data_IF_815042808422
#
_entry.id   IF_815042808422
#
_cell.length_a   1.000
_cell.length_b   1.000
_cell.length_c   1.000
_cell.angle_alpha   90.00
_cell.angle_beta   90.00
_cell.angle_gamma   90.00
#
_symmetry.space_group_name_H-M   'P 1'
#
loop_
_entity.id
_entity.type
_entity.pdbx_description
1 polymer ?
#
# COMPACT_ATOMS: atom_id res chain seq x y z
N UNK A 1 13.52 12.82 6.35
CA UNK A 1 13.29 12.22 7.46
C UNK A 1 11.23 12.41 8.01
N UNK A 2 10.54 11.60 8.09
CA UNK A 2 8.83 12.04 8.33
C UNK A 2 9.03 12.54 10.37
N UNK A 3 9.23 13.52 10.72
CA UNK A 3 9.05 14.05 12.08
C UNK A 3 7.78 13.42 12.67
N UNK A 4 7.02 13.63 12.32
CA UNK A 4 5.10 13.29 12.48
C UNK A 4 4.29 12.05 11.82
N UNK A 5 4.30 10.95 12.38
CA UNK A 5 3.84 9.62 11.92
C UNK A 5 2.32 9.83 11.87
N UNK A 6 1.83 10.44 12.38
CA UNK A 6 0.26 10.38 12.65
C UNK A 6 -0.42 10.65 11.58
N UNK A 7 -0.03 12.30 10.97
CA UNK A 7 -1.17 12.67 9.99
C UNK A 7 -1.06 11.12 8.70
N UNK A 8 0.21 10.86 8.34
CA UNK A 8 0.20 9.51 7.17
C UNK A 8 -0.52 8.27 7.43
N UNK A 9 -0.66 8.05 9.15
CA UNK A 9 -1.34 6.99 9.09
C UNK A 9 -2.71 7.19 9.54
N UNK A 10 -3.14 8.37 9.76
CA UNK A 10 -4.92 8.96 9.40
C UNK A 10 -5.10 8.79 8.32
N UNK A 11 -4.25 9.33 7.54
CA UNK A 11 -4.62 9.48 5.91
C UNK A 11 -4.82 8.41 4.75
N UNK A 12 -3.66 6.76 5.52
CA UNK A 12 -3.53 5.73 5.59
C UNK A 12 -5.18 5.31 5.58
N UNK A 13 -5.76 5.47 6.68
CA UNK A 13 -6.56 4.88 7.61
C UNK A 13 -8.21 5.57 6.52
N UNK A 14 -8.16 6.48 6.02
CA UNK A 14 -9.09 7.13 5.10
C UNK A 14 -8.97 6.90 4.06
N UNK A 15 -7.60 6.39 3.00
CA UNK A 15 -7.20 5.98 1.96
C UNK A 15 -8.67 4.69 2.26
N UNK A 16 -7.94 3.58 2.68
CA UNK A 16 -8.66 2.09 3.41
C UNK A 16 -10.26 2.32 3.22
N UNK A 17 -10.97 3.37 4.19
CA UNK A 17 -12.07 3.01 4.39
C UNK A 17 -12.60 4.05 2.45
N UNK A 18 -11.84 4.96 2.36
CA UNK A 18 -12.19 5.17 0.55
C UNK A 18 -12.43 3.58 -0.19
N UNK A 19 -11.28 3.49 -0.64
CA UNK A 19 -10.86 1.86 -1.23
C UNK A 19 -12.30 0.70 -0.74
N UNK A 20 -12.42 0.54 0.81
CA UNK A 20 -13.30 -0.16 0.79
C UNK A 20 -15.02 0.00 -0.27
N UNK A 21 -15.25 1.48 -0.15
CA UNK A 21 -16.53 1.71 -0.76
C UNK A 21 -16.24 1.63 -2.26
N UNK A 22 -15.27 1.66 -2.59
CA UNK A 22 -15.30 0.91 -3.98
C UNK A 22 -15.67 -0.24 -4.78
N UNK A 23 -15.92 -1.03 -3.87
CA UNK A 23 -15.92 -2.41 -3.95
C UNK A 23 -17.38 -3.02 -4.72
N UNK A 24 -18.14 -1.63 -4.02
CA UNK A 24 -19.60 -1.90 -4.24
C UNK A 24 -20.23 -0.52 -5.49
N UNK A 25 -19.36 0.18 -6.10
CA UNK A 25 -19.24 1.04 -6.72
C UNK A 25 -19.80 0.82 -8.10
N UNK A 26 -21.14 1.20 -8.51
CA UNK A 26 -21.20 0.93 -9.74
C UNK A 26 -21.07 1.77 -10.75
N UNK A 27 -20.82 3.22 -10.41
CA UNK A 27 -20.64 4.16 -11.95
C UNK A 27 -18.70 4.11 -11.62
N UNK A 28 -18.38 4.03 -12.94
CA UNK A 28 -17.19 4.09 -13.20
C UNK A 28 -16.81 4.75 -14.30
N UNK A 29 -15.57 6.00 -14.05
CA UNK A 29 -15.17 7.45 -14.82
C UNK A 29 -13.99 6.97 -14.74
N UNK A 30 -13.45 8.09 -15.85
CA UNK A 30 -11.59 8.14 -15.65
C UNK A 30 -11.17 8.78 -14.58
N UNK A 31 -11.86 9.54 -13.79
CA UNK A 31 -12.22 10.57 -12.03
C UNK A 31 -11.93 9.23 -11.53
N UNK A 32 -13.14 8.36 -11.29
CA UNK A 32 -12.85 7.38 -10.43
C UNK A 32 -11.83 6.54 -10.32
N UNK A 33 -11.24 6.11 -11.79
CA UNK A 33 -9.90 5.54 -11.93
C UNK A 33 -9.08 5.96 -11.05
N UNK A 34 -8.70 6.86 -11.90
CA UNK A 34 -7.54 7.90 -11.57
C UNK A 34 -7.81 8.38 -10.09
N UNK A 35 -8.72 8.43 -9.08
CA UNK A 35 -8.86 8.78 -7.32
C UNK A 35 -8.14 7.77 -6.78
N UNK A 36 -9.05 6.11 -7.33
CA UNK A 36 -8.03 4.79 -6.98
C UNK A 36 -6.64 4.75 -7.27
N UNK A 37 -5.92 4.90 -8.47
CA UNK A 37 -4.84 4.89 -8.82
C UNK A 37 -3.79 6.04 -7.79
N UNK A 38 -3.98 7.41 -8.03
CA UNK A 38 -4.08 8.02 -6.57
C UNK A 38 -3.42 7.61 -5.03
N UNK A 39 -5.21 7.28 -4.39
CA UNK A 39 -5.10 6.92 -3.26
C UNK A 39 -4.21 5.40 -3.31
N UNK A 40 -3.87 4.70 -4.10
CA UNK A 40 -2.75 3.45 -3.65
C UNK A 40 -1.55 3.76 -4.43
N UNK A 41 -1.15 4.80 -5.09
CA UNK A 41 0.22 5.10 -5.24
C UNK A 41 0.61 6.22 -3.70
N UNK A 42 -0.15 6.89 -3.62
CA UNK A 42 0.38 7.80 -2.49
C UNK A 42 0.41 7.11 -1.25
N UNK A 43 -0.26 6.03 -0.62
CA UNK A 43 -0.74 5.28 0.24
C UNK A 43 0.38 4.67 0.50
N UNK A 44 1.11 4.15 -0.86
CA UNK A 44 2.08 3.16 -1.29
C UNK A 44 3.46 3.97 -0.52
N UNK A 45 3.77 5.20 -1.49
CA UNK A 45 4.53 5.85 -0.86
C UNK A 45 4.71 6.26 0.66
N UNK A 46 3.37 6.48 0.67
CA UNK A 46 3.24 6.98 2.48
C UNK A 46 4.09 6.04 3.50
N UNK A 47 3.22 4.61 3.18
CA UNK A 47 3.97 3.35 3.73
C UNK A 47 5.68 3.45 3.58
N UNK A 48 6.13 3.72 2.64
CA UNK A 48 7.80 3.24 2.13
C UNK A 48 8.13 4.18 2.97
N UNK A 49 7.61 5.69 3.11
CA UNK A 49 8.24 6.57 3.92
C UNK A 49 8.21 6.67 5.71
N UNK A 50 7.13 5.72 6.02
CA UNK A 50 6.70 5.25 7.45
C UNK A 50 8.29 4.57 7.19
N UNK A 51 8.03 3.41 6.44
CA UNK A 51 8.62 2.40 7.14
C UNK A 51 10.50 3.06 7.17
N UNK A 52 11.04 3.70 5.97
CA UNK A 52 12.80 4.39 5.92
C UNK A 52 12.44 5.47 7.56
N UNK A 53 11.89 6.14 7.40
CA UNK A 53 11.67 6.74 8.88
C UNK A 53 11.36 5.66 10.27
N UNK A 54 12.20 4.36 10.20
CA UNK A 54 11.32 4.04 11.30
C UNK A 54 10.47 4.11 12.05
N UNK A 55 9.16 3.98 11.38
CA UNK A 55 7.80 4.50 12.21
C UNK A 55 6.71 3.15 11.89
N UNK A 56 7.51 2.03 11.22
CA UNK A 56 6.62 0.88 11.10
C UNK A 56 7.70 -0.21 11.56
N UNK A 57 6.67 -0.97 12.53
CA UNK A 57 7.77 -2.20 13.22
C UNK A 57 8.33 -3.50 12.17
N UNK A 58 9.25 -4.24 12.74
CA UNK A 58 9.68 -5.36 11.03
C UNK A 58 8.43 -6.23 11.55
N UNK A 59 7.75 -6.80 12.23
CA UNK A 59 6.44 -7.44 12.30
C UNK A 59 5.64 -6.86 11.70
N UNK A 60 5.65 -5.87 11.06
CA UNK A 60 4.37 -5.32 9.71
C UNK A 60 4.75 -4.72 8.87
N UNK A 61 6.47 -4.88 8.76
CA UNK A 61 6.97 -4.26 7.28
C UNK A 61 7.65 -6.09 6.91
N UNK A 62 7.11 -7.13 7.43
CA UNK A 62 7.81 -8.36 6.76
C UNK A 62 6.75 -8.87 6.94
N UNK A 63 5.50 -8.63 7.24
CA UNK A 63 4.12 -9.68 7.14
C UNK A 63 3.69 -9.78 5.33
N UNK A 64 3.48 -10.97 5.68
CA UNK A 64 3.55 -11.99 3.94
C UNK A 64 1.61 -11.24 3.62
N UNK A 65 1.72 -10.68 2.37
CA UNK A 65 0.80 -10.09 1.66
C UNK A 65 0.67 -11.22 0.74
N UNK A 66 -0.52 -12.21 -0.05
CA UNK A 66 -0.88 -13.11 -0.76
C UNK A 66 -0.94 -12.15 -2.16
N UNK A 67 -0.39 -12.57 -3.01
CA UNK A 67 -0.57 -11.82 -4.88
C UNK A 67 -0.29 -13.37 -5.41
N UNK A 68 -1.24 -13.19 -6.58
CA UNK A 68 -1.09 -14.22 -7.90
C UNK A 68 0.01 -13.29 -8.85
N UNK A 69 0.73 -14.03 -9.27
CA UNK A 69 1.64 -14.01 -10.24
C UNK A 69 1.26 -14.64 -11.55
N UNK A 70 1.56 -13.81 -12.03
CA UNK A 70 1.16 -14.17 -13.87
C UNK A 70 2.69 -13.71 -14.91
N UNK A 71 3.23 -15.05 -15.23
CA UNK A 71 4.47 -15.20 -16.05
C UNK A 71 4.05 -14.40 -16.74
N UNK A 72 4.93 -13.51 -17.61
CA UNK A 72 5.40 -12.80 -18.92
C UNK A 72 5.66 -14.16 -20.24
N UNK A 73 4.90 -14.24 -20.82
CA UNK A 73 4.66 -15.47 -21.97
C UNK A 73 4.78 -14.47 -23.36
N UNK A 74 4.26 -13.38 -24.01
CA UNK A 74 4.67 -12.42 -24.53
C UNK A 74 6.05 -11.60 -24.82
N UNK A 75 5.80 -10.63 -25.52
CA UNK A 75 6.65 -9.02 -25.63
C UNK A 75 6.51 -8.41 -24.07
N UNK A 76 7.54 -8.16 -23.55
CA UNK A 76 7.80 -6.97 -22.49
C UNK A 76 7.01 -5.65 -23.11
N UNK A 77 5.83 -5.62 -22.07
CA UNK A 77 5.11 -4.42 -22.36
C UNK A 77 5.57 -3.11 -22.58
N UNK A 78 5.24 -2.15 -23.58
CA UNK A 78 6.35 -0.83 -24.02
C UNK A 78 5.47 0.06 -23.78
N UNK A 79 5.67 1.03 -23.64
CA UNK A 79 5.09 2.70 -23.71
C UNK A 79 4.08 2.84 -24.24
N UNK A 80 3.66 2.00 -25.09
CA UNK A 80 2.24 2.41 -26.20
C UNK A 80 1.20 0.84 -25.27
N UNK A 81 1.67 0.47 -24.76
CA UNK A 81 1.31 -1.30 -24.20
C UNK A 81 1.55 -1.44 -22.37
N UNK A 82 0.87 0.08 -22.41
CA UNK A 82 1.23 -0.49 -20.56
C UNK A 82 0.26 -0.79 -19.45
N UNK A 83 -0.98 -1.30 -20.55
CA UNK A 83 -2.09 -1.79 -19.93
C UNK A 83 -2.65 -3.15 -20.77
N UNK A 84 -1.60 -3.86 -21.51
CA UNK A 84 -1.66 -5.16 -22.03
C UNK A 84 -1.66 -6.32 -21.26
N UNK A 85 -2.62 -6.73 -20.85
CA UNK A 85 -1.89 -7.78 -20.06
C UNK A 85 -2.33 -9.17 -20.35
N UNK A 86 -2.32 -8.64 -21.96
CA UNK A 86 -2.52 -10.28 -22.83
C UNK A 86 -0.81 -10.99 -23.04
N UNK A 87 -0.10 -9.75 -22.94
CA UNK A 87 1.30 -10.44 -22.72
C UNK A 87 1.81 -11.66 -21.25
N UNK A 88 1.16 -11.52 -20.23
CA UNK A 88 0.82 -12.64 -19.18
C UNK A 88 0.13 -13.69 -19.38
N UNK A 89 0.82 -14.61 -18.59
CA UNK A 89 -0.32 -15.93 -18.39
C UNK A 89 -1.02 -16.03 -17.25
N UNK A 90 -2.20 -16.36 -17.93
CA UNK A 90 -3.60 -15.94 -16.94
C UNK A 90 -4.09 -17.71 -16.63
N UNK A 91 -3.41 -18.89 -17.68
CA UNK A 91 -3.51 -20.19 -17.09
C UNK A 91 -3.09 -20.39 -16.44
N UNK A 92 -1.45 -20.38 -16.21
CA UNK A 92 -0.88 -21.34 -14.89
C UNK A 92 -0.33 -19.99 -14.18
N UNK A 93 -1.43 -19.75 -13.21
CA UNK A 93 -1.06 -18.62 -12.34
C UNK A 93 -0.76 -19.14 -11.16
N UNK A 94 0.35 -18.45 -10.37
CA UNK A 94 1.20 -19.19 -9.05
C UNK A 94 1.03 -18.09 -7.77
N UNK A 95 0.23 -18.24 -7.04
CA UNK A 95 -0.02 -17.70 -5.58
C UNK A 95 1.48 -17.73 -5.07
N UNK A 96 1.74 -16.27 -4.30
CA UNK A 96 2.94 -16.10 -3.84
C UNK A 96 2.75 -14.67 -2.91
N UNK A 97 3.83 -14.59 -2.05
CA UNK A 97 3.65 -13.27 -1.04
C UNK A 97 4.72 -12.36 -1.11
N UNK A 98 4.07 -10.79 -1.46
CA UNK A 98 5.32 -10.09 -0.93
C UNK A 98 5.13 -9.78 0.23
N UNK A 99 6.42 -9.21 0.68
CA UNK A 99 6.24 -8.24 1.76
C UNK A 99 6.24 -7.06 1.83
N UNK A 100 5.40 -5.78 2.52
CA UNK A 100 4.78 -4.72 2.54
C UNK A 100 5.88 -3.89 1.89
N UNK A 101 7.59 -3.77 1.64
CA UNK A 101 8.34 -3.08 1.00
C UNK A 101 8.15 -3.77 -0.05
N UNK A 102 8.28 -4.60 -0.70
CA UNK A 102 8.24 -5.15 -1.94
C UNK A 102 6.87 -5.17 -2.66
N UNK A 103 5.69 -4.92 -2.35
CA UNK A 103 4.57 -4.33 -2.42
C UNK A 103 4.85 -2.99 -2.96
N UNK A 104 4.80 -2.06 -1.87
CA UNK A 104 5.02 -0.72 -2.31
C UNK A 104 5.71 -0.55 -3.15
N UNK A 105 6.97 -1.13 -3.50
CA UNK A 105 7.97 -1.04 -4.31
C UNK A 105 7.31 -0.96 -5.92
N UNK A 106 6.46 -2.32 -5.94
CA UNK A 106 5.67 -2.32 -7.23
C UNK A 106 4.51 -1.02 -7.86
N UNK A 107 3.98 -0.58 -6.74
CA UNK A 107 3.54 0.66 -7.06
C UNK A 107 4.22 1.60 -7.15
N UNK A 108 4.78 2.15 -6.52
CA UNK A 108 5.74 3.38 -6.86
C UNK A 108 6.32 3.35 -8.10
N UNK A 109 6.71 2.32 -8.61
CA UNK A 109 7.90 2.21 -9.52
C UNK A 109 6.89 1.47 -10.60
N UNK A 110 5.59 1.56 -10.68
CA UNK A 110 4.77 1.03 -11.44
C UNK A 110 4.81 1.37 -12.85
N UNK A 111 4.91 0.45 -14.08
CA UNK A 111 4.65 0.58 -15.35
C UNK A 111 3.64 -0.14 -15.86
N UNK A 112 2.96 -1.67 -15.00
CA UNK A 112 2.01 -1.60 -15.67
C UNK A 112 0.83 -1.94 -13.95
N UNK A 113 0.07 -0.82 -14.27
CA UNK A 113 -1.13 -0.90 -13.38
C UNK A 113 -2.69 -0.30 -14.15
N UNK A 114 -3.26 -1.25 -13.55
CA UNK A 114 -4.74 -1.88 -14.51
C UNK A 114 -5.83 -2.38 -13.21
N UNK A 115 -7.09 -1.48 -12.68
CA UNK A 115 -8.25 -2.00 -11.65
C UNK A 115 -8.92 -2.85 -12.47
N UNK A 116 -8.68 -4.04 -11.94
CA UNK A 116 -9.34 -5.54 -12.27
C UNK A 116 -10.93 -5.41 -11.13
N UNK A 117 -11.84 -5.63 -11.89
CA UNK A 117 -13.25 -6.11 -11.39
C UNK A 117 -13.64 -7.20 -11.10
N UNK A 118 -14.69 -7.56 -10.08
CA UNK A 118 -14.44 -8.99 -10.01
C UNK A 118 -15.17 -9.69 -10.65
N UNK A 119 -15.19 -10.99 -10.90
CA UNK A 119 -16.12 -11.71 -11.10
C UNK A 119 -17.42 -11.79 -11.43
N UNK A 120 -17.39 -11.81 -9.87
CA UNK A 120 -19.02 -11.87 -9.08
C UNK A 120 -19.84 -10.03 -9.33
N UNK A 121 -19.50 -9.55 -10.19
CA UNK A 121 -20.11 -8.18 -10.36
C UNK A 121 -19.29 -7.44 -9.15
N UNK A 122 -18.66 -7.64 -8.58
CA UNK A 122 -17.48 -6.26 -7.36
C UNK A 122 -17.52 -5.13 -8.53
N UNK A 123 -17.55 -4.30 -8.14
CA UNK A 123 -16.50 -3.16 -9.05
C UNK A 123 -15.18 -2.85 -9.07
N UNK A 124 -14.93 -3.39 -8.20
CA UNK A 124 -13.38 -3.00 -8.22
C UNK A 124 -12.89 -4.26 -6.97
N UNK A 125 -11.97 -4.83 -6.97
CA UNK A 125 -11.84 -6.63 -6.88
C UNK A 125 -10.26 -6.19 -6.82
N UNK A 126 -9.17 -5.87 -7.19
CA UNK A 126 -7.82 -5.97 -7.09
C UNK A 126 -7.42 -4.62 -8.13
N UNK A 127 -6.07 -5.04 -8.14
CA UNK A 127 -5.11 -4.19 -8.83
C UNK A 127 -3.89 -5.47 -9.88
N UNK A 128 -3.40 -5.15 -11.05
CA UNK A 128 -2.58 -5.45 -11.97
C UNK A 128 -1.53 -4.67 -11.91
N UNK A 129 -0.39 -4.95 -11.08
CA UNK A 129 0.66 -4.02 -10.61
C UNK A 129 1.90 -4.87 -11.28
N UNK A 130 3.08 -3.92 -11.90
CA UNK A 130 4.22 -4.88 -12.26
C UNK A 130 5.00 -3.20 -12.52
N UNK A 131 6.12 -3.47 -11.42
CA UNK A 131 7.13 -2.06 -11.53
C UNK A 131 8.16 -2.33 -13.32
N UNK A 132 8.79 -1.36 -13.42
CA UNK A 132 9.62 -1.17 -14.66
C UNK A 132 10.64 -2.49 -14.86
N UNK A 133 10.99 -2.38 -13.71
CA UNK A 133 11.96 -4.02 -13.28
C UNK A 133 11.45 -5.62 -14.08
N UNK A 134 9.73 -5.60 -12.83
CA UNK A 134 8.99 -6.16 -12.78
C UNK A 134 8.53 -6.65 -14.26
N UNK A 135 7.97 -5.90 -14.81
CA UNK A 135 6.90 -6.19 -16.20
C UNK A 135 7.41 -7.26 -16.93
N UNK A 136 8.84 -7.58 -17.15
CA UNK A 136 10.29 -8.21 -18.12
C UNK A 136 10.05 -9.89 -17.44
N UNK A 137 9.39 -9.78 -16.32
CA UNK A 137 8.94 -11.33 -15.68
C UNK A 137 8.04 -11.77 -15.40
N UNK A 138 6.93 -10.52 -14.69
CA UNK A 138 5.71 -10.99 -14.17
C UNK A 138 4.83 -9.80 -13.56
N UNK A 139 3.21 -10.24 -14.19
CA UNK A 139 2.61 -8.91 -13.54
C UNK A 139 1.98 -9.81 -11.71
N UNK A 140 1.84 -8.90 -11.14
CA UNK A 140 1.02 -9.31 -9.83
C UNK A 140 -0.35 -9.11 -9.80
N UNK A 141 -1.13 -9.62 -9.65
CA UNK A 141 -2.84 -9.43 -8.75
C UNK A 141 -2.60 -9.53 -7.43
N UNK A 142 -3.07 -8.00 -6.98
CA UNK A 142 -3.10 -8.06 -5.48
C UNK A 142 -4.61 -7.26 -5.36
N UNK A 143 -4.95 -8.14 -4.36
CA UNK A 143 -6.52 -8.30 -4.17
C UNK A 143 -6.89 -7.01 -3.50
N UNK A 144 -7.85 -6.20 -3.76
CA UNK A 144 -8.12 -4.85 -2.70
C UNK A 144 -8.45 -5.05 -1.40
N UNK A 145 -9.01 -6.49 -0.69
CA UNK A 145 -9.11 -6.47 0.62
C UNK A 145 -7.94 -6.50 1.43
N UNK A 146 -6.59 -7.26 0.56
CA UNK A 146 -5.36 -7.24 0.79
C UNK A 146 -4.55 -6.11 0.76
N UNK A 147 -4.96 -5.20 0.05
CA UNK A 147 -4.15 -4.15 0.11
C UNK A 147 -5.03 -2.92 0.75
N UNK A 148 -6.02 -3.20 1.37
CA UNK A 148 -7.05 -2.49 2.25
C UNK A 148 -5.89 -2.77 4.05
N UNK A 149 -6.28 -4.21 3.47
CA UNK A 149 -5.43 -4.49 4.77
C UNK A 149 -3.84 -3.81 5.22
N UNK A 150 -3.26 -4.27 3.83
CA UNK A 150 -1.74 -3.62 4.39
C UNK A 150 -1.61 -2.12 4.80
N UNK A 151 -2.78 -1.52 4.43
CA UNK A 151 -3.12 -0.10 4.87
C UNK A 151 -3.22 0.01 6.08
N UNK A 152 -4.60 -0.57 6.39
CA UNK A 152 -4.91 -0.91 8.11
C UNK A 152 -4.04 -1.04 8.71
N UNK A 153 -2.90 -2.44 8.86
CA UNK A 153 -2.09 -2.30 9.66
C UNK A 153 -0.79 -1.42 9.97
N UNK A 154 -0.29 -0.57 8.94
CA UNK A 154 0.78 0.75 9.01
C UNK A 154 -0.28 1.88 9.91
N UNK A 155 -1.63 1.97 9.52
CA UNK A 155 -2.17 3.09 9.41
C UNK A 155 -2.56 2.71 11.18
N UNK A 156 -2.77 1.41 12.08
CA UNK A 156 -3.52 1.46 13.45
C UNK A 156 -2.38 0.55 14.21
N UNK A 157 -0.62 0.70 13.88
CA UNK A 157 0.06 0.25 14.63
C UNK A 157 0.66 1.43 15.06
N UNK A 158 0.55 1.34 16.23
CA UNK A 158 1.28 2.16 17.65
C UNK A 158 2.88 1.65 17.96
N UNK A 159 3.60 2.19 18.09
CA UNK A 159 5.50 1.98 17.72
C UNK A 159 5.36 2.01 19.91
N UNK A 160 5.28 0.51 20.63
CA UNK A 160 5.09 1.12 21.94
C UNK A 160 6.63 0.50 22.74
N UNK A 161 7.44 -0.27 21.83
CA UNK A 161 9.45 -0.41 22.31
C UNK A 161 9.79 0.05 21.06
N UNK A 162 11.20 0.99 21.48
CA UNK A 162 12.12 0.70 20.71
C UNK A 162 13.51 0.71 21.52
N UNK A 163 14.40 -0.09 21.13
CA UNK A 163 15.78 -0.63 21.49
C UNK A 163 16.84 0.00 20.53
N UNK A 164 17.56 1.03 21.05
CA UNK A 164 18.83 1.27 20.37
C UNK A 164 20.04 1.03 20.73
N UNK A 165 21.21 0.59 19.66
CA UNK A 165 22.13 0.13 20.15
C UNK A 165 23.05 0.87 20.36
N UNK A 166 24.56 1.44 20.58
CA UNK A 166 25.56 2.17 19.90
C UNK A 166 26.34 1.30 19.07
N UNK A 167 26.60 1.53 17.60
CA UNK A 167 27.49 0.93 16.94
C UNK A 167 28.93 1.13 16.87
N UNK A 168 30.14 0.73 16.07
CA UNK A 168 31.34 1.09 16.51
C UNK A 168 31.83 2.73 16.36
N UNK A 169 31.29 3.41 15.50
CA UNK A 169 31.50 4.64 15.25
C UNK A 169 31.00 5.45 16.68
N UNK A 170 29.99 5.21 17.27
CA UNK A 170 29.23 5.95 18.61
C UNK A 170 28.08 6.47 17.75
N UNK A 171 27.77 5.91 16.76
CA UNK A 171 26.05 5.94 16.27
C UNK A 171 25.10 5.58 16.82
N UNK A 172 23.78 6.14 17.71
CA UNK A 172 22.61 5.24 18.02
C UNK A 172 22.05 4.50 16.72
N UNK A 173 22.31 3.15 16.58
CA UNK A 173 21.18 2.22 15.69
C UNK A 173 20.38 1.94 15.96
N UNK A 174 18.88 1.98 15.40
CA UNK A 174 17.67 1.11 15.74
C UNK A 174 18.29 -0.65 16.39
N UNK A 175 18.12 -1.39 16.97
CA UNK A 175 18.01 -2.79 17.10
C UNK A 175 16.90 -3.38 17.14
N UNK A 176 15.77 -3.08 17.90
CA UNK A 176 14.28 -3.66 17.87
C UNK A 176 13.73 -2.64 18.03
N UNK A 177 12.30 -3.02 17.11
CA UNK A 177 10.69 -2.25 17.37
C UNK A 177 9.75 -2.95 17.62
N UNK A 178 8.99 -2.95 18.27
CA UNK A 178 7.34 -3.34 19.07
C UNK A 178 6.68 -2.48 18.59
N UNK A 179 5.36 -3.00 17.90
CA UNK A 179 4.38 -2.00 17.96
C UNK A 179 3.43 -3.04 18.23
N UNK A 180 1.90 -2.27 18.49
CA UNK A 180 0.77 -3.35 18.56
C UNK A 180 -0.52 -2.48 17.75
N UNK A 181 -1.42 -3.48 17.49
CA UNK A 181 -2.68 -2.91 17.02
C UNK A 181 -3.37 -2.39 17.62
N UNK A 182 -3.89 -0.89 17.06
CA UNK A 182 -5.07 0.09 18.23
C UNK A 182 -6.31 0.15 17.28
N UNK A 183 -6.53 -0.86 16.16
CA UNK A 183 -7.61 -0.92 15.69
C UNK A 183 -8.97 -0.27 16.49
N UNK A 184 -9.37 -0.99 17.37
CA UNK A 184 -9.82 -0.24 18.63
C UNK A 184 -10.12 0.50 19.59
N UNK A 185 -9.06 1.51 18.93
CA UNK A 185 -9.13 2.78 19.66
C UNK A 185 -8.64 4.36 18.68
N UNK A 186 -9.41 5.51 19.14
CA UNK A 186 -9.40 6.70 18.48
C UNK A 186 -7.83 6.76 17.97
N UNK A 187 -8.39 6.86 16.64
CA UNK A 187 -6.78 7.51 16.15
C UNK A 187 -6.39 9.15 17.00
N UNK A 188 -5.27 9.34 17.53
CA UNK A 188 -4.90 10.58 17.68
C UNK A 188 -5.14 11.98 17.32
N UNK A 189 -5.01 11.87 15.51
CA UNK A 189 -5.34 12.87 14.93
C UNK A 189 -6.48 13.00 14.63
N UNK A 190 -7.42 12.38 15.01
CA UNK A 190 -9.06 12.33 13.93
C UNK A 190 -9.57 13.85 15.54
N UNK A 191 -9.27 14.09 16.38
CA UNK A 191 -9.61 14.73 17.24
C UNK A 191 -8.76 16.54 16.99
N UNK A 192 -7.48 16.67 16.21
CA UNK A 192 -7.34 17.67 16.03
C UNK A 192 -7.73 18.59 15.21
N UNK A 193 -8.44 18.33 14.10
CA UNK A 193 -8.92 19.42 13.45
C UNK A 193 -10.25 20.21 14.23
N UNK A 194 -10.78 20.12 15.25
CA UNK A 194 -11.49 20.36 16.21
C UNK A 194 -11.35 21.75 16.60
N UNK A 195 -9.81 21.51 17.00
CA UNK A 195 -9.49 22.70 18.00
C UNK A 195 -9.10 23.93 17.11
N UNK A 196 -9.01 24.17 15.61
CA UNK A 196 -8.44 25.00 15.03
C UNK A 196 -9.35 25.66 14.45
N UNK A 197 -11.06 25.92 14.46
CA UNK A 197 -12.02 26.22 14.40
C UNK A 197 -12.81 27.51 15.41
N UNK A 198 -12.26 27.45 16.64
CA UNK A 198 -12.44 28.22 17.80
C UNK A 198 -11.56 29.37 17.74
N UNK A 199 -11.58 30.23 17.09
CA UNK A 199 -10.77 31.28 17.79
C UNK A 199 -11.44 32.80 16.92
N UNK A 200 -12.88 33.38 18.15
CA UNK A 200 -13.66 34.37 17.72
C UNK A 200 -12.59 35.77 17.40
N UNK A 201 -12.55 36.59 16.79
CA UNK A 201 -12.08 37.78 16.79
C UNK A 201 -13.09 38.67 17.46
#
# INVERSE_FOLDING_TARGET
>A
MIWESGPWRHELAQVADRLEKRRTQRRWTQQTSFLVERDVMVSAYAVRKLHEARKVSEKVATSPIPVQRHQLIGQTPDILRTDDLGAYDFEDVTTTTLTLRELCNQFIHSYVFVLAAGDDGSALDGVFVASDRERRRAVYWVGLADLIEAFRRVAYEDIVHVEFRMNERGERELYDMAGVDVRHQELPWSSADDDLQESPR
#
